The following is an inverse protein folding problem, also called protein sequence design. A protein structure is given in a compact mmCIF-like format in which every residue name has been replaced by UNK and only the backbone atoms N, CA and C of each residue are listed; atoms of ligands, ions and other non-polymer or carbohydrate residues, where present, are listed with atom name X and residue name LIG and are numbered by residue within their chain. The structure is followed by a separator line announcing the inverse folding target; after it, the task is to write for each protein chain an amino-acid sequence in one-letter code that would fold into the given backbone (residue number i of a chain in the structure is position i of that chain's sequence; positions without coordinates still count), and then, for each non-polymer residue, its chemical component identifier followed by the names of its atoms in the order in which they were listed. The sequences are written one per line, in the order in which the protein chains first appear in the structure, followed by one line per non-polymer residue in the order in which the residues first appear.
data_IF_937111873865
#
_entry.id   IF_937111873865
#
_cell.length_a   1.000
_cell.length_b   1.000
_cell.length_c   1.000
_cell.angle_alpha   90.00
_cell.angle_beta   90.00
_cell.angle_gamma   90.00
#
_symmetry.space_group_name_H-M   'P 1'
#
loop_
_entity.id
_entity.type
_entity.pdbx_description
1 polymer ?
#
# COMPACT_ATOMS: atom_id res chain seq x y z
N UNK A 1 17.03 -24.54 14.73
CA UNK A 1 16.09 -24.13 15.95
C UNK A 1 15.00 -23.53 14.85
N UNK A 2 14.82 -23.26 13.83
CA UNK A 2 13.48 -23.20 13.26
C UNK A 2 12.88 -24.24 12.37
N UNK A 3 13.31 -25.25 12.58
CA UNK A 3 12.49 -26.72 12.78
C UNK A 3 11.77 -27.59 13.44
N UNK A 4 12.14 -26.74 15.13
CA UNK A 4 11.70 -27.66 16.03
C UNK A 4 10.12 -26.75 16.68
N UNK A 5 9.58 -25.85 16.00
CA UNK A 5 8.30 -25.22 16.09
C UNK A 5 7.09 -25.52 15.27
N UNK A 6 7.61 -26.54 14.32
CA UNK A 6 6.29 -27.13 13.59
C UNK A 6 5.94 -27.56 14.63
N UNK A 7 4.50 -26.90 15.11
CA UNK A 7 3.20 -27.23 15.99
C UNK A 7 3.34 -28.55 14.88
N UNK A 8 2.82 -29.74 15.90
CA UNK A 8 2.36 -30.97 15.14
C UNK A 8 0.86 -30.97 14.64
N UNK A 9 0.64 -30.85 13.37
CA UNK A 9 -0.37 -31.19 12.95
C UNK A 9 -0.88 -30.20 11.64
N UNK A 10 -0.39 -28.97 11.44
CA UNK A 10 -0.91 -28.05 10.69
C UNK A 10 0.73 -27.74 9.79
N UNK A 11 0.00 -28.06 8.70
CA UNK A 11 1.45 -27.38 7.65
C UNK A 11 1.12 -26.20 7.41
N UNK A 12 2.32 -25.41 7.03
CA UNK A 12 2.21 -23.69 6.56
C UNK A 12 1.19 -23.15 5.71
N UNK A 13 0.97 -24.16 4.79
CA UNK A 13 -0.37 -23.94 3.43
C UNK A 13 -1.77 -23.47 4.86
N UNK A 14 -2.04 -24.78 5.59
CA UNK A 14 -3.51 -24.90 5.84
C UNK A 14 -3.39 -23.71 6.60
N UNK A 15 -2.17 -23.14 7.54
CA UNK A 15 -2.52 -21.88 8.44
C UNK A 15 -2.49 -20.46 7.53
N UNK A 16 -1.96 -20.43 6.17
CA UNK A 16 -2.13 -19.14 5.32
C UNK A 16 -3.90 -19.44 4.70
N UNK A 17 -3.97 -20.97 4.67
CA UNK A 17 -5.62 -20.88 4.39
C UNK A 17 -6.50 -19.84 5.72
N UNK A 18 -6.31 -20.21 6.30
CA UNK A 18 -7.10 -20.09 7.67
C UNK A 18 -6.70 -18.67 7.66
N UNK A 19 -5.48 -18.05 8.07
CA UNK A 19 -5.71 -17.02 7.91
C UNK A 19 -6.30 -15.72 7.27
N UNK A 20 -5.96 -16.25 5.53
CA UNK A 20 -6.83 -15.50 4.72
C UNK A 20 -8.43 -15.46 4.76
N UNK A 21 -8.74 -16.81 5.26
CA UNK A 21 -10.28 -16.79 5.41
C UNK A 21 -10.88 -15.97 6.21
N UNK A 22 -10.09 -16.07 7.66
CA UNK A 22 -10.25 -15.29 8.69
C UNK A 22 -10.21 -13.56 8.38
N UNK A 23 -9.61 -12.99 7.75
CA UNK A 23 -9.08 -12.12 7.58
C UNK A 23 -10.35 -11.67 6.51
N UNK A 24 -10.64 -12.40 5.37
CA UNK A 24 -11.47 -11.75 4.36
C UNK A 24 -12.96 -11.86 5.25
N UNK A 25 -13.21 -13.17 6.23
CA UNK A 25 -14.46 -12.73 6.89
C UNK A 25 -14.66 -11.94 7.74
N UNK A 26 -13.72 -11.40 8.40
CA UNK A 26 -13.80 -9.90 8.98
C UNK A 26 -14.12 -8.54 8.21
N UNK A 27 -13.27 -8.51 6.87
CA UNK A 27 -13.38 -7.24 6.10
C UNK A 27 -15.11 -7.52 5.54
N UNK A 28 -15.64 -8.71 5.37
CA UNK A 28 -16.73 -8.78 4.84
C UNK A 28 -17.74 -8.61 6.02
N UNK A 29 -17.60 -8.67 6.95
CA UNK A 29 -18.37 -8.74 7.62
C UNK A 29 -18.61 -7.10 7.99
N UNK A 30 -17.56 -6.32 8.74
CA UNK A 30 -17.21 -4.92 8.70
C UNK A 30 -17.94 -4.33 7.61
N UNK A 31 -18.09 -4.78 6.00
CA UNK A 31 -18.34 -3.98 5.29
C UNK A 31 -19.88 -4.48 5.24
N UNK A 32 -20.64 -5.48 5.10
CA UNK A 32 -21.51 -5.78 5.60
C UNK A 32 -22.64 -4.80 6.56
N UNK A 33 -21.76 -4.45 7.87
CA UNK A 33 -22.25 -3.87 9.35
C UNK A 33 -22.39 -2.64 8.87
N UNK A 34 -21.11 -1.97 8.30
CA UNK A 34 -20.87 -0.76 7.69
C UNK A 34 -21.75 0.18 6.33
N UNK A 35 -22.49 -0.49 6.10
CA UNK A 35 -23.12 -1.03 4.24
C UNK A 35 -23.75 0.75 4.64
N UNK A 36 -23.65 1.43 3.42
CA UNK A 36 -24.26 2.79 3.47
C UNK A 36 -25.32 2.83 3.15
N UNK A 37 -26.58 3.44 3.79
CA UNK A 37 -27.50 3.57 3.35
C UNK A 37 -28.40 5.09 3.00
N UNK A 38 -27.31 5.76 2.84
CA UNK A 38 -27.62 7.19 1.68
C UNK A 38 -26.70 7.14 0.87
N UNK A 39 -27.17 8.52 -0.17
CA UNK A 39 -25.96 9.23 -1.09
C UNK A 39 -24.80 9.57 -0.38
N UNK A 40 -24.81 10.41 0.49
CA UNK A 40 -24.22 10.83 1.76
C UNK A 40 -22.96 9.72 2.15
N UNK A 41 -23.69 8.41 2.50
CA UNK A 41 -22.91 7.45 3.02
C UNK A 41 -21.85 7.40 1.72
N UNK A 42 -22.76 6.76 1.12
CA UNK A 42 -21.64 6.14 -0.01
C UNK A 42 -20.70 6.47 -1.04
N UNK A 43 -20.65 8.10 -0.71
CA UNK A 43 -19.67 9.22 -1.21
C UNK A 43 -18.73 9.47 -0.73
N UNK A 44 -18.80 10.12 0.56
CA UNK A 44 -18.39 10.43 1.97
C UNK A 44 -18.67 10.11 3.42
N UNK A 45 -18.78 8.62 3.35
CA UNK A 45 -18.94 8.10 4.54
C UNK A 45 -20.38 8.76 5.47
N UNK A 46 -20.81 9.88 5.07
CA UNK A 46 -21.52 10.43 5.79
C UNK A 46 -20.89 11.78 6.70
N UNK A 47 -19.94 12.38 6.51
CA UNK A 47 -18.37 12.65 6.99
C UNK A 47 -18.68 13.11 8.37
N UNK A 48 -18.75 11.28 8.83
CA UNK A 48 -19.07 11.43 10.32
C UNK A 48 -17.67 10.85 10.47
N UNK A 49 -16.67 10.18 9.63
CA UNK A 49 -15.49 9.19 10.49
C UNK A 49 -14.70 10.32 11.26
N UNK A 50 -14.24 9.58 11.88
CA UNK A 50 -13.12 10.42 13.14
C UNK A 50 -12.17 10.72 12.72
N UNK A 51 -11.45 12.16 13.03
CA UNK A 51 -9.74 12.27 12.18
C UNK A 51 -8.84 10.66 12.10
N UNK A 52 -8.85 10.26 13.17
CA UNK A 52 -8.12 8.83 13.76
C UNK A 52 -8.31 7.66 12.99
N UNK A 53 -9.57 8.04 12.56
CA UNK A 53 -10.45 6.57 11.71
C UNK A 53 -10.01 7.16 10.21
N UNK A 54 -10.13 8.32 9.96
CA UNK A 54 -9.29 8.89 8.75
C UNK A 54 -8.16 9.03 8.31
N UNK A 55 -7.12 9.12 9.18
CA UNK A 55 -5.84 8.78 9.08
C UNK A 55 -5.52 7.20 8.97
N UNK A 56 -6.40 6.70 9.45
CA UNK A 56 -5.64 5.47 9.59
C UNK A 56 -6.12 4.37 8.33
N UNK A 57 -7.45 4.73 7.69
CA UNK A 57 -7.74 4.18 6.00
C UNK A 57 -6.81 4.85 5.52
N UNK A 58 -6.62 6.41 5.00
CA UNK A 58 -5.59 7.33 4.39
C UNK A 58 -4.49 6.54 3.96
N UNK A 59 -4.13 6.01 5.41
CA UNK A 59 -2.46 5.06 5.65
C UNK A 59 -2.70 3.87 4.85
N UNK A 60 -4.11 3.12 5.02
CA UNK A 60 -3.92 2.00 4.47
C UNK A 60 -4.04 1.80 3.10
N UNK A 61 -4.80 2.95 2.47
CA UNK A 61 -5.33 3.00 0.59
C UNK A 61 -3.45 3.66 0.55
N UNK A 62 -2.79 3.94 1.28
CA UNK A 62 -1.01 4.35 0.53
C UNK A 62 -0.74 2.88 0.74
N UNK A 63 -0.79 1.98 1.94
CA UNK A 63 -0.46 0.68 1.66
C UNK A 63 -0.86 -0.12 1.02
N UNK A 64 -0.63 -0.18 -0.26
CA UNK A 64 -1.13 -0.96 -1.49
C UNK A 64 -0.32 -1.79 -2.25
N UNK A 65 -0.84 -2.64 -2.82
CA UNK A 65 0.23 -3.75 -3.96
C UNK A 65 1.22 -2.85 -4.58
N UNK A 66 1.37 -1.38 -5.16
CA UNK A 66 2.26 -0.99 -5.21
C UNK A 66 3.14 -0.46 -4.29
N UNK A 67 2.62 -0.17 -3.35
CA UNK A 67 3.58 0.46 -1.60
C UNK A 67 4.60 -0.88 -1.54
N UNK A 68 4.26 -2.09 -1.13
CA UNK A 68 4.42 -2.78 -0.78
C UNK A 68 4.98 -4.12 -1.63
N UNK A 69 4.37 -4.49 -2.78
CA UNK A 69 4.94 -5.83 -3.80
C UNK A 69 6.02 -5.21 -4.31
N UNK A 70 5.77 -4.04 -5.30
CA UNK A 70 6.25 -3.54 -5.92
C UNK A 70 7.34 -2.52 -6.19
N UNK A 71 7.18 -1.48 -4.88
CA UNK A 71 8.59 -0.66 -4.62
C UNK A 71 9.71 -1.74 -4.08
N UNK A 72 8.90 -2.69 -2.85
CA UNK A 72 10.13 -3.52 -2.14
C UNK A 72 11.24 -4.16 -3.17
N UNK A 73 10.32 -4.62 -4.25
CA UNK A 73 10.84 -5.32 -5.22
C UNK A 73 11.68 -4.35 -5.85
N UNK A 74 11.61 -3.29 -6.48
CA UNK A 74 11.61 -2.09 -6.96
C UNK A 74 13.57 -1.81 -6.41
N UNK A 75 12.97 -1.30 -4.91
CA UNK A 75 14.08 -1.28 -3.62
C UNK A 75 15.37 -2.74 -3.98
N UNK A 76 14.95 -3.70 -4.13
CA UNK A 76 15.36 -5.04 -4.02
C UNK A 76 16.39 -4.51 -4.97
N UNK A 77 16.48 -4.67 -6.57
CA UNK A 77 16.91 -4.38 -7.46
C UNK A 77 17.55 -3.04 -7.35
N UNK A 78 17.36 -1.92 -7.03
CA UNK A 78 17.45 -0.91 -7.72
C UNK A 78 18.02 -0.01 -6.38
N UNK A 79 18.17 -0.43 -5.41
CA UNK A 79 18.99 0.44 -4.03
C UNK A 79 18.14 1.46 -3.86
N UNK A 80 19.04 2.19 -3.55
CA UNK A 80 18.74 3.66 -3.65
C UNK A 80 17.88 4.26 -4.44
N UNK A 81 18.60 4.43 -5.63
CA UNK A 81 17.83 5.27 -6.46
C UNK A 81 16.18 4.46 -6.64
N UNK A 82 15.80 3.19 -6.04
CA UNK A 82 14.39 2.75 -5.95
C UNK A 82 13.61 3.65 -4.91
N UNK A 83 14.49 4.21 -3.94
CA UNK A 83 13.51 4.83 -2.81
C UNK A 83 13.48 6.44 -3.25
N UNK A 84 13.75 6.53 -4.25
CA UNK A 84 13.42 8.07 -5.22
C UNK A 84 11.76 8.06 -5.17
N UNK A 85 11.57 6.55 -5.70
CA UNK A 85 9.83 7.00 -5.78
C UNK A 85 8.73 7.38 -4.70
N UNK A 86 9.26 6.99 -3.82
CA UNK A 86 8.70 6.80 -2.17
C UNK A 86 8.27 8.17 -1.95
N UNK A 87 9.76 8.54 -1.93
CA UNK A 87 10.09 10.47 -1.29
C UNK A 87 8.80 11.17 -2.29
N UNK A 88 8.55 10.83 -3.73
CA UNK A 88 7.55 11.54 -4.70
C UNK A 88 6.57 11.43 -4.24
N UNK A 89 6.04 10.08 -3.56
CA UNK A 89 4.55 9.49 -2.91
C UNK A 89 4.38 10.40 -2.04
N UNK A 90 5.13 10.45 -1.68
CA UNK A 90 4.94 10.75 0.30
C UNK A 90 4.78 12.89 0.08
N UNK A 91 5.36 12.90 -0.61
CA UNK A 91 5.69 14.34 -0.98
C UNK A 91 4.16 14.85 -1.43
N UNK A 92 3.92 14.19 -2.10
CA UNK A 92 2.20 14.66 -2.86
C UNK A 92 1.64 14.33 -2.54
N UNK A 93 1.31 13.31 -1.27
CA UNK A 93 0.09 13.07 0.09
C UNK A 93 0.11 14.35 0.91
N UNK A 94 1.26 14.74 1.41
CA UNK A 94 1.93 15.92 2.21
C UNK A 94 1.16 17.30 1.61
N UNK A 95 1.14 17.41 0.37
CA UNK A 95 0.89 18.37 -0.36
C UNK A 95 -0.39 18.47 -0.82
N UNK A 96 -1.16 17.23 -0.85
CA UNK A 96 -2.64 17.40 -1.10
C UNK A 96 -3.21 17.61 0.15
N UNK A 97 -2.79 16.84 1.37
CA UNK A 97 -3.30 17.20 2.83
C UNK A 97 -3.05 18.75 3.18
N UNK A 98 -2.04 18.92 2.98
CA UNK A 98 -1.93 20.72 3.45
C UNK A 98 -2.72 21.88 2.49
N UNK A 99 -2.69 21.20 1.30
CA UNK A 99 -2.62 22.64 0.25
C UNK A 99 -4.24 22.33 -0.79
N UNK A 100 -4.67 21.21 -1.01
CA UNK A 100 -5.54 20.73 -1.69
C UNK A 100 -6.98 20.44 -0.87
N UNK A 101 -6.60 19.14 0.02
CA UNK A 101 -7.67 18.92 0.49
C UNK A 101 -8.58 19.83 1.73
N UNK A 102 -8.50 20.94 2.38
CA UNK A 102 -9.09 21.80 2.77
C UNK A 102 -9.95 22.76 1.69
N UNK A 103 -9.37 23.06 0.63
CA UNK A 103 -10.22 23.98 -0.10
C UNK A 103 -10.89 23.03 -0.54
N UNK A 104 -10.87 21.63 -1.61
CA UNK A 104 -11.49 20.53 -1.97
C UNK A 104 -13.45 20.30 -0.70
N UNK A 105 -12.55 20.24 0.50
CA UNK A 105 -13.78 20.04 1.34
C UNK A 105 -14.55 21.31 1.47
N UNK A 106 -14.04 22.43 1.52
CA UNK A 106 -15.00 24.03 1.78
C UNK A 106 -15.78 23.90 0.32
N UNK A 107 -15.23 23.35 -0.66
CA UNK A 107 -15.82 23.25 -1.96
C UNK A 107 -17.56 22.75 -1.55
N UNK A 108 -17.27 21.60 -1.12
CA UNK A 108 -18.73 20.70 -0.73
C UNK A 108 -18.74 19.58 -1.76
N UNK A 109 -18.55 19.44 -3.01
CA UNK A 109 -18.56 18.17 -3.89
C UNK A 109 -17.77 17.36 -3.71
N UNK A 110 -18.87 16.05 -4.21
CA UNK A 110 -18.43 15.01 -3.46
C UNK A 110 -17.29 14.17 -4.77
N UNK A 111 -17.21 14.84 -6.26
CA UNK A 111 -16.30 14.08 -6.91
C UNK A 111 -15.19 15.49 -7.52
N UNK A 112 -13.92 14.65 -8.20
CA UNK A 112 -13.18 16.05 -8.60
C UNK A 112 -13.99 16.27 -9.83
N UNK A 113 -14.85 15.57 -10.40
CA UNK A 113 -14.72 16.25 -12.14
C UNK A 113 -16.32 17.57 -11.51
N UNK A 114 -17.14 16.85 -10.63
CA UNK A 114 -18.67 18.18 -10.00
C UNK A 114 -17.24 19.06 -9.87
N UNK A 115 -16.06 19.49 -8.98
CA UNK A 115 -15.73 20.15 -8.70
C UNK A 115 -15.06 21.40 -9.62
N UNK A 116 -14.56 20.66 -11.01
CA UNK A 116 -14.28 20.94 -12.12
C UNK A 116 -15.31 21.93 -13.12
N UNK A 117 -16.29 21.13 -13.01
CA UNK A 117 -17.49 21.63 -13.55
C UNK A 117 -17.84 22.48 -13.01
N UNK A 118 -18.05 22.82 -11.78
CA UNK A 118 -18.32 24.13 -10.80
C UNK A 118 -17.52 25.10 -10.92
N UNK A 119 -16.39 24.71 -10.69
CA UNK A 119 -15.06 25.84 -10.83
C UNK A 119 -14.77 26.65 -12.04
N UNK A 120 -15.26 25.88 -13.55
CA UNK A 120 -14.91 26.33 -14.43
C UNK A 120 -16.12 26.82 -15.44
N UNK A 121 -17.57 26.53 -14.24
CA UNK A 121 -18.99 27.18 -15.03
C UNK A 121 -18.79 26.58 -16.63
N UNK A 122 -18.77 25.04 -16.49
CA UNK A 122 -18.52 24.27 -17.76
C UNK A 122 -18.96 22.88 -17.69
N UNK A 123 -20.02 22.58 -18.33
CA UNK A 123 -20.50 21.22 -18.27
C UNK A 123 -19.32 20.36 -19.22
N UNK A 124 -18.92 21.06 -20.08
CA UNK A 124 -17.84 20.60 -21.16
C UNK A 124 -16.78 19.93 -20.45
N UNK A 125 -16.09 20.84 -19.18
CA UNK A 125 -14.82 20.31 -18.71
C UNK A 125 -15.64 19.07 -17.47
N UNK A 126 -16.72 19.27 -17.04
CA UNK A 126 -17.23 18.26 -16.07
C UNK A 126 -17.20 16.93 -16.73
N UNK A 127 -18.00 16.70 -18.27
CA UNK A 127 -17.45 15.04 -18.47
C UNK A 127 -15.85 15.32 -18.97
N UNK A 128 -15.20 16.18 -19.65
CA UNK A 128 -14.11 15.67 -19.67
C UNK A 128 -12.93 15.06 -18.27
N UNK A 129 -13.18 15.90 -17.34
CA UNK A 129 -13.15 15.03 -16.08
C UNK A 129 -13.64 14.20 -15.68
N UNK A 130 -14.68 13.94 -16.02
CA UNK A 130 -15.10 12.49 -15.80
C UNK A 130 -14.31 11.58 -16.45
N UNK A 131 -14.12 11.35 -17.80
CA UNK A 131 -13.24 11.00 -19.17
C UNK A 131 -12.08 10.59 -18.01
N UNK A 132 -11.63 11.76 -17.95
CA UNK A 132 -10.30 11.64 -17.28
C UNK A 132 -9.69 10.63 -15.94
N UNK A 133 -10.97 10.95 -15.05
CA UNK A 133 -11.31 10.20 -14.01
C UNK A 133 -11.14 8.65 -14.28
N UNK A 134 -12.48 8.35 -15.02
CA UNK A 134 -12.21 7.04 -15.68
C UNK A 134 -11.14 6.61 -16.10
N UNK A 135 -10.25 7.12 -16.68
CA UNK A 135 -8.97 6.50 -17.12
C UNK A 135 -8.08 6.37 -16.36
N UNK A 136 -7.93 7.29 -15.53
CA UNK A 136 -7.22 7.26 -14.13
C UNK A 136 -7.35 5.93 -13.29
N UNK A 137 -8.68 5.80 -12.90
CA UNK A 137 -9.39 4.62 -11.91
C UNK A 137 -8.98 3.78 -13.10
N UNK A 138 -9.33 3.13 -13.63
CA UNK A 138 -9.16 1.94 -14.82
C UNK A 138 -7.96 1.58 -14.76
N UNK A 139 -6.84 2.26 -15.03
CA UNK A 139 -5.39 2.15 -15.10
C UNK A 139 -5.12 1.59 -13.53
N UNK A 140 -5.30 2.16 -12.47
CA UNK A 140 -5.03 1.79 -11.49
C UNK A 140 -5.34 0.05 -10.73
N UNK A 141 -6.61 0.52 -11.39
CA UNK A 141 -7.63 -0.63 -10.85
C UNK A 141 -6.89 -2.11 -11.36
N UNK A 142 -6.34 -1.84 -13.12
CA UNK A 142 -5.44 -2.89 -13.47
C UNK A 142 -4.17 -3.20 -13.07
N UNK A 143 -3.77 -2.35 -12.35
CA UNK A 143 -2.38 -2.99 -11.71
C UNK A 143 -2.66 -3.20 -10.15
N UNK A 144 -3.29 -2.72 -9.74
CA UNK A 144 -3.69 -3.31 -8.22
C UNK A 144 -4.46 -4.87 -8.34
N UNK A 145 -4.92 -4.61 -9.54
CA UNK A 145 -5.61 -6.32 -9.35
C UNK A 145 -4.62 -7.19 -9.72
N UNK A 146 -3.76 -7.01 -10.85
CA UNK A 146 -2.55 -7.98 -11.15
C UNK A 146 -1.77 -8.31 -9.85
N UNK A 147 -1.75 -7.40 -8.96
CA UNK A 147 -0.98 -7.29 -7.81
C UNK A 147 -1.77 -8.76 -6.93
N UNK A 148 -3.13 -8.60 -6.70
CA UNK A 148 -4.29 -9.44 -5.80
C UNK A 148 -3.92 -10.72 -6.36
N UNK A 149 -3.77 -10.86 -8.31
CA UNK A 149 -3.67 -12.59 -8.90
C UNK A 149 -2.64 -12.59 -8.12
N UNK A 150 -1.37 -11.88 -8.21
CA UNK A 150 0.27 -12.38 -7.82
C UNK A 150 -0.04 -13.40 -6.60
N UNK A 151 -0.78 -12.24 -5.60
CA UNK A 151 -0.49 -13.22 -3.97
C UNK A 151 -1.34 -14.32 -4.38
N UNK A 152 -2.49 -14.19 -4.99
CA UNK A 152 -3.60 -15.18 -4.88
C UNK A 152 -2.85 -16.56 -5.54
N UNK A 153 -2.44 -16.39 -6.40
CA UNK A 153 -1.25 -17.09 -7.66
C UNK A 153 -0.59 -17.91 -6.57
N UNK A 154 0.97 -17.09 -5.74
CA UNK A 154 1.55 -17.43 -4.65
C UNK A 154 0.74 -18.20 -3.23
N UNK A 155 -0.16 -18.22 -2.84
CA UNK A 155 -0.42 -18.20 -1.55
C UNK A 155 -1.61 -18.76 -1.59
N UNK A 156 -2.73 -19.23 -2.38
CA UNK A 156 -3.38 -20.75 -2.70
C UNK A 156 -3.31 -21.06 -3.97
N UNK A 157 -2.13 -21.14 -4.57
CA UNK A 157 -2.45 -22.36 -5.57
C UNK A 157 -2.78 -22.12 -6.71
N UNK A 158 -3.46 -21.36 -7.27
CA UNK A 158 -4.84 -20.98 -8.14
C UNK A 158 -3.63 -20.63 -9.27
N UNK A 159 -4.29 -20.28 -10.86
CA UNK A 159 -4.01 -19.63 -11.28
C UNK A 159 -3.69 -17.83 -11.45
N UNK A 160 -3.24 -17.41 -11.86
CA UNK A 160 -3.09 -15.44 -11.80
C UNK A 160 -4.05 -15.51 -12.15
N UNK A 161 -5.23 -15.42 -13.45
CA UNK A 161 -6.07 -15.11 -13.89
C UNK A 161 -7.32 -15.46 -13.02
N UNK A 162 -7.45 -16.56 -12.32
CA UNK A 162 -8.05 -16.88 -11.42
C UNK A 162 -8.33 -16.25 -10.31
N UNK A 163 -7.05 -16.03 -9.29
CA UNK A 163 -6.58 -15.05 -8.47
C UNK A 163 -7.60 -13.78 -8.73
N UNK A 164 -7.23 -13.26 -10.00
CA UNK A 164 -7.75 -11.49 -10.17
C UNK A 164 -9.21 -11.52 -9.98
N UNK A 165 -10.00 -12.36 -10.86
CA UNK A 165 -11.20 -12.85 -10.78
C UNK A 165 -11.95 -13.15 -9.69
N UNK A 166 -11.57 -14.20 -8.52
CA UNK A 166 -11.72 -13.68 -7.39
C UNK A 166 -11.75 -13.02 -6.29
N UNK A 167 -10.31 -11.54 -6.62
CA UNK A 167 -10.16 -10.97 -5.77
C UNK A 167 -10.83 -9.59 -6.34
N UNK A 168 -11.32 -9.46 -7.71
CA UNK A 168 -12.25 -8.43 -8.01
C UNK A 168 -13.96 -8.34 -8.12
N UNK A 169 -13.99 -9.92 -7.50
CA UNK A 169 -15.83 -10.68 -6.91
C UNK A 169 -15.67 -9.76 -6.08
N UNK A 170 -14.74 -10.18 -4.96
CA UNK A 170 -14.63 -10.23 -3.54
C UNK A 170 -14.70 -8.55 -3.53
N UNK A 171 -13.96 -7.58 -3.72
CA UNK A 171 -13.70 -6.02 -3.67
C UNK A 171 -15.00 -6.13 -4.86
N UNK A 172 -15.29 -5.89 -5.57
CA UNK A 172 -16.55 -5.37 -6.04
C UNK A 172 -17.60 -5.97 -4.96
N UNK A 173 -17.81 -6.98 -4.38
CA UNK A 173 -19.22 -7.02 -3.27
C UNK A 173 -18.67 -6.48 -2.44
N UNK A 174 -18.14 -5.77 -1.64
CA UNK A 174 -17.77 -5.22 -0.28
C UNK A 174 -17.80 -3.28 -0.78
N UNK A 175 -17.59 -3.36 -2.40
CA UNK A 175 -17.71 -1.32 -2.68
C UNK A 175 -18.60 -1.44 -2.81
N UNK A 176 -19.40 -2.09 -3.54
CA UNK A 176 -21.27 -1.63 -4.01
C UNK A 176 -21.83 -1.66 -3.04
N UNK A 177 -21.96 -2.79 -1.93
CA UNK A 177 -22.56 -2.89 -0.72
C UNK A 177 -22.12 -1.80 0.69
N UNK A 178 -21.00 -1.47 0.61
CA UNK A 178 -20.60 -0.61 1.53
C UNK A 178 -20.64 0.73 1.07
N UNK A 179 -19.95 1.00 -0.05
CA UNK A 179 -19.78 2.35 -0.35
C UNK A 179 -18.14 3.35 -0.01
N UNK A 180 -18.34 4.20 0.04
CA UNK A 180 -17.32 5.48 0.67
C UNK A 180 -17.00 4.48 2.21
N UNK A 181 -18.41 4.63 3.25
CA UNK A 181 -18.35 4.28 4.66
C UNK A 181 -18.43 3.05 4.65
N UNK A 182 -18.42 1.95 4.24
CA UNK A 182 -17.71 0.69 4.51
C UNK A 182 -16.11 0.52 4.09
N UNK A 183 -15.96 0.61 2.79
CA UNK A 183 -14.69 0.61 2.80
C UNK A 183 -13.54 1.72 3.90
N UNK A 184 -13.99 3.16 3.74
CA UNK A 184 -13.16 3.54 5.30
C UNK A 184 -13.18 2.44 6.46
N UNK A 185 -14.20 1.98 6.81
CA UNK A 185 -13.70 1.41 8.43
C UNK A 185 -13.49 -0.10 7.63
N UNK A 186 -13.39 -0.57 6.86
CA UNK A 186 -12.65 -1.71 6.56
C UNK A 186 -10.95 -1.41 6.29
N UNK A 187 -10.85 -0.37 5.82
CA UNK A 187 -9.39 0.20 5.79
C UNK A 187 -8.92 -0.04 7.23
N UNK A 188 -9.91 0.61 7.82
CA UNK A 188 -9.23 0.93 9.51
C UNK A 188 -8.44 -0.59 10.00
N UNK A 189 -9.49 -1.52 9.54
CA UNK A 189 -9.42 -2.94 10.12
C UNK A 189 -8.27 -3.06 9.40
N UNK A 190 -7.69 -3.07 8.06
CA UNK A 190 -6.85 -3.40 7.02
C UNK A 190 -5.44 -2.69 7.63
N UNK A 191 -5.72 -1.34 7.89
CA UNK A 191 -4.24 -0.62 8.55
C UNK A 191 -3.40 -1.34 10.17
N UNK A 192 -4.33 -1.69 10.54
CA UNK A 192 -4.26 -2.62 12.08
C UNK A 192 -3.47 -4.20 11.68
N UNK A 193 -3.80 -4.90 10.87
CA UNK A 193 -3.23 -5.95 9.73
C UNK A 193 -1.98 -5.36 9.70
N UNK A 194 -2.14 -4.69 8.83
CA UNK A 194 -0.83 -4.21 7.62
C UNK A 194 0.32 -3.52 8.35
N UNK A 195 -0.35 -2.89 9.23
CA UNK A 195 1.11 -1.82 10.24
C UNK A 195 1.55 -3.16 11.12
N UNK A 196 0.91 -4.29 11.69
CA UNK A 196 1.53 -5.55 12.81
C UNK A 196 2.44 -6.31 11.65
N UNK A 197 1.70 -6.85 10.37
CA UNK A 197 2.18 -7.82 9.51
C UNK A 197 3.44 -7.01 8.90
N UNK A 198 4.00 -6.07 8.64
CA UNK A 198 5.53 -5.30 7.95
C UNK A 198 5.97 -5.46 9.47
N UNK A 199 6.00 -4.59 10.20
CA UNK A 199 6.49 -4.32 11.43
C UNK A 199 7.26 -5.24 12.04
N UNK A 200 6.32 -6.51 12.35
CA UNK A 200 7.65 -7.66 12.86
C UNK A 200 8.08 -8.23 12.11
N UNK A 201 8.46 -8.47 10.36
CA UNK A 201 9.27 -9.00 9.72
C UNK A 201 10.28 -7.92 9.93
N UNK A 202 9.99 -6.75 9.89
CA UNK A 202 11.72 -5.74 10.00
C UNK A 202 12.26 -5.61 11.33
N UNK A 203 11.58 -5.55 11.89
CA UNK A 203 11.93 -5.63 13.47
C UNK A 203 12.89 -7.36 13.69
N UNK A 204 12.30 -8.24 13.32
CA UNK A 204 12.82 -9.56 13.47
C UNK A 204 13.78 -9.33 12.49
N UNK A 205 14.61 -8.94 11.19
CA UNK A 205 15.26 -9.27 10.49
C UNK A 205 15.96 -8.13 10.74
N UNK A 206 15.90 -6.70 11.44
CA UNK A 206 16.96 -5.88 12.10
C UNK A 206 17.72 -6.42 13.13
N UNK A 207 16.78 -7.32 14.22
CA UNK A 207 17.61 -8.02 15.20
C UNK A 207 18.40 -8.73 15.29
N UNK A 208 18.09 -9.65 13.85
CA UNK A 208 19.07 -10.77 13.55
C UNK A 208 20.32 -10.47 12.67
N UNK A 209 19.71 -9.14 11.96
CA UNK A 209 21.33 -8.57 11.51
C UNK A 209 21.94 -8.14 11.98
N UNK A 210 21.67 -7.23 13.20
CA UNK A 210 22.10 -6.27 13.96
C UNK A 210 21.91 -5.91 15.43
N UNK A 211 21.51 -7.03 15.65
CA UNK A 211 21.10 -6.55 17.39
C UNK A 211 20.09 -6.11 17.40
N UNK A 212 20.11 -4.50 16.91
CA UNK A 212 19.17 -3.80 16.98
C UNK A 212 17.61 -3.73 16.51
N UNK A 213 16.06 -3.73 17.64
CA UNK A 213 14.88 -3.68 17.73
C UNK A 213 14.52 -2.54 16.37
N UNK A 214 14.93 -1.56 16.12
CA UNK A 214 14.67 -0.30 15.68
C UNK A 214 15.62 -0.44 13.88
N UNK A 215 14.43 -0.68 12.98
CA UNK A 215 14.88 -0.89 11.75
C UNK A 215 16.00 0.34 11.01
N UNK A 216 15.60 1.40 10.96
CA UNK A 216 15.93 2.52 10.88
C UNK A 216 17.79 2.63 11.72
N UNK A 217 17.85 1.86 13.00
CA UNK A 217 18.85 2.26 13.59
C UNK A 217 20.04 1.30 13.40
N UNK A 218 18.93 0.18 13.25
CA UNK A 218 20.18 -1.22 12.51
C UNK A 218 20.66 -0.78 11.08
N UNK A 219 20.34 0.18 10.46
CA UNK A 219 21.57 0.26 8.87
C UNK A 219 22.73 1.11 9.45
N UNK A 220 22.61 1.95 10.43
CA UNK A 220 23.87 2.39 10.97
C UNK A 220 24.89 1.59 11.71
N UNK A 221 24.03 0.31 12.41
CA UNK A 221 24.69 -0.01 13.30
C UNK A 221 25.67 -1.32 12.26
N UNK A 222 26.73 -1.99 13.52
CA UNK A 222 27.40 -3.22 12.85
C UNK A 222 26.58 -4.39 12.86
N UNK A 223 27.37 -5.43 12.30
CA UNK A 223 26.71 -7.02 12.23
C UNK A 223 26.37 -7.18 13.09
N UNK A 224 25.52 -8.17 14.08
CA UNK A 224 25.54 -9.02 14.66
C UNK A 224 26.42 -10.42 14.44
N UNK A 225 26.98 -10.66 13.76
CA UNK A 225 27.79 -12.01 13.20
C UNK A 225 29.34 -11.80 14.03
N UNK A 226 29.55 -10.65 14.73
CA UNK A 226 31.09 -10.38 14.87
C UNK A 226 31.99 -10.24 14.04
N UNK A 227 31.41 -10.00 12.73
CA UNK A 227 32.41 -9.23 12.03
C UNK A 227 33.49 -7.79 12.13
N UNK A 228 32.22 -7.24 13.10
CA UNK A 228 32.81 -5.71 13.46
C UNK A 228 32.28 -4.79 12.65
N UNK A 229 31.72 -5.45 10.40
CA UNK A 229 31.45 -4.50 9.66
C UNK A 229 29.88 -4.25 9.53
N UNK A 230 29.99 -2.34 9.41
CA UNK A 230 28.62 -1.80 9.61
C UNK A 230 27.56 -2.83 8.28
N UNK A 231 26.60 -2.78 8.78
CA UNK A 231 25.67 -3.44 7.56
C UNK A 231 25.43 -2.62 6.63
N UNK A 232 25.82 -1.07 6.31
CA UNK A 232 25.70 -0.18 5.11
C UNK A 232 26.90 -1.08 4.15
N UNK A 233 28.07 -0.88 4.37
CA UNK A 233 29.11 -1.86 4.23
C UNK A 233 29.09 -2.74 3.66
N UNK A 234 27.87 -4.06 4.08
CA UNK A 234 27.62 -5.21 4.19
C UNK A 234 27.06 -4.82 2.25
N UNK A 235 26.05 -3.78 2.38
CA UNK A 235 25.15 -3.43 1.42
C UNK A 235 25.90 -3.02 0.46
N UNK A 236 26.77 -2.75 0.26
CA UNK A 236 27.63 -1.82 -0.73
C UNK A 236 28.27 -2.82 -0.83
N UNK A 237 29.16 -4.37 0.08
CA UNK A 237 29.53 -5.28 -0.79
C UNK A 237 28.93 -6.21 -1.80
N UNK A 238 27.50 -6.18 -1.71
CA UNK A 238 26.70 -6.96 -2.63
C UNK A 238 26.47 -6.14 -3.76
N UNK A 239 27.01 -5.61 -4.13
CA UNK A 239 27.08 -4.74 -5.60
C UNK A 239 28.09 -5.55 -6.32
N UNK A 240 29.27 -6.06 -5.60
CA UNK A 240 30.33 -6.76 -6.66
C UNK A 240 29.89 -8.21 -6.52
N UNK A 241 29.06 -8.65 -5.63
CA UNK A 241 28.80 -9.76 -5.37
C UNK A 241 27.85 -10.16 -6.14
N UNK A 242 27.29 -9.24 -6.32
CA UNK A 242 25.61 -10.15 -6.88
C UNK A 242 25.44 -9.00 -8.08
N UNK A 243 26.24 -8.37 -8.81
CA UNK A 243 26.16 -7.51 -10.22
C UNK A 243 24.89 -6.39 -10.42
N UNK A 244 24.64 -6.45 -8.67
CA UNK A 244 23.97 -5.08 -9.24
C UNK A 244 25.11 -3.88 -9.34
N UNK A 245 24.37 -3.02 -10.11
CA UNK A 245 24.97 -1.44 -10.09
C UNK A 245 25.10 -0.69 -8.66
N UNK A 246 25.13 0.55 -8.14
CA UNK A 246 25.68 0.75 -6.93
C UNK A 246 24.16 0.47 -6.13
N UNK A 247 24.34 0.19 -5.11
CA UNK A 247 23.30 -0.18 -4.35
C UNK A 247 23.13 0.98 -3.06
N UNK A 248 23.86 1.48 -2.52
CA UNK A 248 24.08 2.22 -1.21
C UNK A 248 24.10 4.02 -2.08
N UNK A 249 24.94 4.16 -3.26
CA UNK A 249 24.85 5.34 -3.53
C UNK A 249 24.09 5.38 -5.00
N UNK A 250 23.29 6.79 -5.51
CA UNK A 250 22.54 6.85 -6.13
C UNK A 250 23.08 6.93 -7.67
N UNK A 251 22.80 6.80 -8.41
CA UNK A 251 23.55 6.67 -10.07
C UNK A 251 22.59 7.63 -10.50
N UNK A 252 21.43 8.68 -9.70
CA UNK A 252 20.66 9.18 -10.88
C UNK A 252 21.57 10.85 -10.85
N UNK A 253 20.87 11.24 -11.74
CA UNK A 253 21.54 13.24 -11.70
C UNK A 253 20.21 13.58 -11.18
N UNK A 254 20.05 14.95 -10.14
CA UNK A 254 19.47 15.68 -9.50
C UNK A 254 18.63 15.74 -10.13
N UNK A 255 18.66 16.10 -11.75
CA UNK A 255 17.46 16.47 -12.48
C UNK A 255 16.37 15.10 -12.81
N UNK A 256 17.22 14.11 -12.86
CA UNK A 256 16.29 12.67 -12.93
C UNK A 256 15.31 12.25 -11.27
N UNK A 257 16.54 12.75 -10.21
CA UNK A 257 15.76 12.64 -9.18
C UNK A 257 14.44 13.92 -8.88
N UNK A 258 15.06 15.12 -9.37
CA UNK A 258 13.09 16.00 -9.34
C UNK A 258 12.20 15.38 -10.16
N UNK A 259 12.47 15.37 -11.44
CA UNK A 259 11.32 14.30 -12.47
C UNK A 259 10.33 13.69 -11.91
N UNK A 260 11.44 11.94 -11.52
CA UNK A 260 10.46 11.29 -11.17
C UNK A 260 9.85 11.95 -9.42
N UNK A 261 10.50 12.51 -8.57
CA UNK A 261 9.79 12.99 -7.34
C UNK A 261 8.46 13.83 -8.31
N UNK A 262 8.42 14.91 -8.52
CA UNK A 262 7.65 15.41 -9.16
C UNK A 262 6.27 14.78 -10.45
N UNK A 263 6.56 13.61 -10.97
CA UNK A 263 5.68 12.49 -11.67
C UNK A 263 4.77 12.10 -11.19
#
# INVERSE_FOLDING_TARGET
MIHSLMVEGIGVQNWTYILVGVTFALYISIAIWSRASSTQEFYVAGSGVSPLANGMATAADWMSAASFISMAGIISFAGYDGAVYLMGWTGGYVLLALLLAPYLRKFGKFTVPDFIGERYYSDIARFVGVLCALLVSFTYVAGQMRGVGLVFSRFLEVDINTGVIIGMLIVLFYAVLGGMKGITYTQVAQYCVLIFAFMVPAIFISIQMTGNPVPQLGFGSQMADGSGMYLLDKLYGLSADLGFAEYTEGSKSLIDIFSITLA
#
